data_IF_640524022917
#
_entry.id   IF_640524022917
#
_cell.length_a   1.000
_cell.length_b   1.000
_cell.length_c   1.000
_cell.angle_alpha   90.00
_cell.angle_beta   90.00
_cell.angle_gamma   90.00
#
_symmetry.space_group_name_H-M   'P 1'
#
loop_
_entity.id
_entity.type
_entity.pdbx_description
1 polymer ?
#
# COMPACT_ATOMS: atom_id res chain seq x y z
N UNK A 1 -7.75 2.13 20.69
CA UNK A 1 -7.66 2.18 18.88
C UNK A 1 -7.99 1.06 18.53
N UNK A 2 -8.80 0.08 18.51
CA UNK A 2 -9.13 -1.52 17.91
C UNK A 2 -9.04 -1.08 16.13
N UNK A 3 -7.72 -1.82 15.54
CA UNK A 3 -7.78 -2.13 14.05
C UNK A 3 -8.11 -3.35 13.90
N UNK A 4 -8.95 -3.41 12.53
CA UNK A 4 -9.78 -4.70 11.93
C UNK A 4 -8.70 -4.78 10.46
N UNK A 5 -8.58 -5.90 10.23
CA UNK A 5 -7.78 -6.24 9.21
C UNK A 5 -8.47 -7.13 8.35
N UNK A 6 -9.03 -7.09 7.10
CA UNK A 6 -10.16 -7.82 6.37
C UNK A 6 -9.55 -7.82 4.59
N UNK A 7 -10.33 -8.64 3.92
CA UNK A 7 -10.14 -8.40 2.80
C UNK A 7 -10.89 -7.11 2.47
N UNK A 8 -10.67 -6.30 1.48
CA UNK A 8 -11.36 -4.96 0.39
C UNK A 8 -12.71 -5.59 -0.02
N UNK A 9 -13.17 -4.69 0.06
CA UNK A 9 -14.57 -4.73 -0.24
C UNK A 9 -14.89 -3.35 -1.56
N UNK A 10 -15.26 -3.00 -2.87
CA UNK A 10 -15.24 -2.24 -3.76
C UNK A 10 -16.18 -1.18 -2.29
N UNK A 11 -16.93 -1.13 -1.55
CA UNK A 11 -17.52 0.05 -0.73
C UNK A 11 -16.64 0.41 0.35
N UNK A 12 -15.81 -0.08 0.93
CA UNK A 12 -14.72 0.17 1.75
C UNK A 12 -13.82 0.90 1.11
N UNK A 13 -13.40 0.42 -0.07
CA UNK A 13 -12.41 0.83 -0.88
C UNK A 13 -12.73 2.53 -1.57
N UNK A 14 -13.98 2.52 -1.87
CA UNK A 14 -14.27 4.20 -2.15
C UNK A 14 -14.35 4.69 -1.17
N UNK A 15 -15.14 3.95 -0.02
CA UNK A 15 -14.89 5.21 0.92
C UNK A 15 -13.83 5.38 1.60
N UNK A 16 -12.88 4.63 1.68
CA UNK A 16 -11.49 4.91 1.96
C UNK A 16 -10.75 6.69 0.87
N UNK A 17 -10.85 5.76 -0.55
CA UNK A 17 -10.71 6.76 -1.41
C UNK A 17 -11.58 8.32 -1.37
N UNK A 18 -12.60 8.24 -0.89
CA UNK A 18 -13.29 9.63 -0.52
C UNK A 18 -12.73 10.32 0.71
N UNK A 19 -11.75 10.00 1.54
CA UNK A 19 -11.63 10.25 2.70
C UNK A 19 -10.19 10.39 2.75
N UNK A 20 -9.86 10.44 1.72
CA UNK A 20 -8.23 10.87 1.49
C UNK A 20 -8.52 12.59 0.89
N UNK A 21 -7.17 13.07 1.01
CA UNK A 21 -6.67 14.33 0.21
C UNK A 21 -6.13 13.80 -0.91
N UNK A 22 -6.92 15.14 -1.96
CA UNK A 22 -6.07 14.96 -3.00
C UNK A 22 -4.70 14.91 -3.21
N UNK A 23 -3.85 15.63 -2.17
CA UNK A 23 -2.30 15.53 -2.43
C UNK A 23 -2.03 14.09 -1.76
N UNK A 24 -3.28 13.77 -0.61
CA UNK A 24 -2.50 11.78 -1.09
C UNK A 24 -2.59 10.57 -1.95
N UNK A 25 -3.87 11.07 -2.45
CA UNK A 25 -4.11 10.32 -3.71
C UNK A 25 -3.10 10.77 -4.83
N UNK A 26 -2.85 11.87 -4.93
CA UNK A 26 -1.82 12.31 -5.68
C UNK A 26 -0.23 11.83 -5.54
N UNK A 27 0.08 11.22 -4.28
CA UNK A 27 1.29 10.81 -3.69
C UNK A 27 1.32 9.33 -4.79
N UNK A 28 -0.40 8.52 -3.99
CA UNK A 28 -0.31 7.17 -3.98
C UNK A 28 -0.46 6.65 -5.43
N UNK A 29 -0.58 7.66 -6.32
CA UNK A 29 -1.06 7.26 -7.74
C UNK A 29 0.22 7.74 -8.45
N UNK A 30 1.40 8.58 -8.49
CA UNK A 30 2.23 9.52 -9.02
C UNK A 30 1.20 10.17 -10.15
N UNK A 31 0.43 10.60 -9.52
CA UNK A 31 -0.85 11.85 -10.67
C UNK A 31 0.45 12.88 -10.87
N UNK A 32 0.43 13.82 -11.69
CA UNK A 32 0.90 15.12 -11.90
C UNK A 32 0.53 16.43 -11.48
N UNK A 33 -0.55 16.31 -10.87
CA UNK A 33 -1.54 17.05 -10.88
C UNK A 33 -2.95 16.55 -9.74
N UNK A 34 -3.32 17.33 -8.64
CA UNK A 34 -4.39 16.64 -7.70
C UNK A 34 -5.71 16.56 -8.68
N UNK A 35 -6.19 15.04 -8.52
CA UNK A 35 -6.88 14.60 -9.25
C UNK A 35 -8.44 14.34 -8.47
N UNK A 36 -9.59 14.47 -8.98
CA UNK A 36 -11.10 14.17 -8.15
C UNK A 36 -11.16 13.03 -7.61
N UNK A 37 -11.71 12.73 -6.64
CA UNK A 37 -11.64 11.53 -5.93
C UNK A 37 -12.54 10.37 -6.82
N UNK A 38 -13.76 11.11 -7.13
CA UNK A 38 -14.85 10.30 -7.97
C UNK A 38 -13.87 10.01 -9.25
N UNK A 39 -13.22 10.51 -9.99
CA UNK A 39 -11.85 10.51 -11.03
C UNK A 39 -10.96 9.36 -10.71
N UNK A 40 -10.10 9.49 -9.35
CA UNK A 40 -9.40 8.61 -9.22
C UNK A 40 -10.06 7.22 -8.83
N UNK A 41 -11.32 7.23 -8.52
CA UNK A 41 -12.04 6.14 -8.24
C UNK A 41 -12.35 5.25 -9.54
N UNK A 42 -12.97 5.99 -10.14
CA UNK A 42 -13.42 5.49 -11.52
C UNK A 42 -12.11 5.18 -12.33
N UNK A 43 -10.75 5.31 -12.63
CA UNK A 43 -10.00 5.44 -13.23
C UNK A 43 -9.23 4.15 -12.24
N UNK A 44 -8.97 3.98 -11.06
CA UNK A 44 -8.08 3.02 -10.51
C UNK A 44 -8.77 1.92 -9.04
N UNK A 45 -10.22 2.20 -9.49
CA UNK A 45 -10.93 1.20 -8.45
C UNK A 45 -11.01 -0.35 -8.55
N UNK A 46 -10.52 -0.89 -9.90
CA UNK A 46 -10.71 -1.92 -10.36
C UNK A 46 -9.26 -2.94 -10.02
N UNK A 47 -7.92 -1.61 -9.94
CA UNK A 47 -6.86 -1.98 -9.58
C UNK A 47 -6.60 -1.84 -8.04
N UNK A 48 -7.50 -1.34 -7.33
CA UNK A 48 -7.20 -1.02 -6.14
C UNK A 48 -8.58 -2.49 -5.42
N UNK A 49 -9.31 -3.11 -6.36
CA UNK A 49 -9.63 -4.25 -5.70
C UNK A 49 -8.95 -5.36 -5.98
N UNK A 50 -8.01 -5.75 -6.99
CA UNK A 50 -7.56 -7.04 -7.29
C UNK A 50 -7.36 -7.86 -6.66
N UNK A 51 -7.93 -9.04 -6.49
CA UNK A 51 -7.73 -10.48 -5.63
C UNK A 51 -6.53 -11.57 -6.71
N UNK A 52 -6.76 -12.50 -6.02
CA UNK A 52 -6.06 -13.64 -6.64
C UNK A 52 -6.84 -13.91 -7.83
N UNK A 53 -6.15 -14.56 -8.83
CA UNK A 53 -4.88 -14.68 -8.85
C UNK A 53 -3.57 -13.36 -8.95
N UNK A 54 -4.60 -12.28 -9.51
CA UNK A 54 -3.18 -11.09 -9.72
C UNK A 54 -2.54 -10.30 -8.35
N UNK A 55 -3.56 -10.60 -7.45
CA UNK A 55 -2.59 -10.29 -5.83
C UNK A 55 -3.80 -10.27 -5.17
N UNK A 56 -3.58 -9.42 -3.98
CA UNK A 56 -4.27 -8.85 -2.60
C UNK A 56 -4.78 -7.74 -2.49
N UNK A 57 -5.78 -7.48 -1.77
CA UNK A 57 -6.34 -6.01 -1.43
C UNK A 57 -6.86 -6.39 -0.31
N UNK A 58 -6.43 -5.61 0.95
CA UNK A 58 -6.40 -5.93 2.35
C UNK A 58 -6.50 -3.96 2.88
N UNK A 59 -8.06 -4.06 3.74
CA UNK A 59 -8.47 -3.00 4.54
C UNK A 59 -7.85 -3.27 5.66
N UNK A 60 -7.48 -1.73 5.93
CA UNK A 60 -8.12 -1.84 8.11
C UNK A 60 -9.34 -0.67 8.28
N UNK A 61 -9.94 -1.24 9.40
CA UNK A 61 -10.97 -0.48 9.33
C UNK A 61 -11.24 -0.02 11.00
N UNK A 62 -10.97 1.22 11.64
CA UNK A 62 -11.21 1.28 13.10
C UNK A 62 -13.15 1.56 13.57
N UNK A 63 -13.94 0.77 14.01
CA UNK A 63 -14.65 1.18 14.53
C UNK A 63 -15.84 1.39 13.29
N UNK A 64 -15.75 0.23 12.11
CA UNK A 64 -16.64 0.08 11.09
C UNK A 64 -15.85 1.03 9.88
N UNK A 65 -15.16 1.90 10.12
CA UNK A 65 -14.72 3.15 9.03
C UNK A 65 -13.22 2.80 8.53
N UNK A 66 -13.58 2.69 7.53
CA UNK A 66 -12.06 2.14 6.49
C UNK A 66 -10.97 3.51 6.97
N UNK A 67 -9.95 2.75 7.23
CA UNK A 67 -8.87 3.98 7.09
C UNK A 67 -7.84 3.69 6.49
N UNK A 68 -7.14 2.84 5.95
CA UNK A 68 -6.47 2.08 5.10
C UNK A 68 -6.43 0.69 3.94
N UNK A 69 -5.14 1.34 3.10
CA UNK A 69 -5.46 -0.13 2.45
C UNK A 69 -4.15 -0.58 2.14
N UNK A 70 -3.66 -1.66 1.63
CA UNK A 70 -2.92 -2.22 0.97
C UNK A 70 -3.30 -3.29 0.31
N UNK A 71 -2.16 -2.90 -1.20
CA UNK A 71 -2.60 -4.25 -2.69
C UNK A 71 -0.68 -4.60 -2.55
N UNK A 72 -1.01 -5.84 -2.83
CA UNK A 72 0.11 -6.65 -3.34
C UNK A 72 -0.39 -6.99 -4.41
N UNK A 73 0.65 -6.90 -5.21
CA UNK A 73 0.20 -7.04 -7.06
C UNK A 73 1.33 -7.44 -7.45
N UNK A 74 0.99 -8.99 -7.95
CA UNK A 74 2.01 -9.75 -8.99
C UNK A 74 2.26 -8.70 -10.17
N UNK A 75 3.72 -8.79 -9.77
CA UNK A 75 4.49 -7.93 -11.14
C UNK A 75 5.16 -9.02 -11.98
N UNK A 76 5.45 -9.89 -11.37
CA UNK A 76 6.58 -11.11 -12.21
C UNK A 76 6.50 -12.18 -11.79
N UNK A 77 7.39 -13.20 -11.71
CA UNK A 77 7.82 -14.69 -11.36
C UNK A 77 8.59 -14.46 -9.81
N UNK A 78 7.10 -14.79 -8.89
CA UNK A 78 7.03 -14.54 -7.58
C UNK A 78 7.98 -13.10 -7.21
N UNK A 79 7.19 -12.22 -7.57
CA UNK A 79 7.41 -10.78 -7.23
C UNK A 79 6.00 -10.22 -7.24
N UNK A 80 5.96 -9.57 -6.13
CA UNK A 80 4.63 -8.26 -6.27
C UNK A 80 5.33 -7.15 -5.96
N UNK A 81 4.50 -6.05 -6.17
CA UNK A 81 4.10 -4.61 -5.73
C UNK A 81 3.43 -4.33 -4.24
N UNK A 82 4.10 -3.88 -3.85
CA UNK A 82 3.87 -3.21 -2.39
C UNK A 82 3.08 -1.93 -2.86
N UNK A 83 1.77 -1.53 -2.12
CA UNK A 83 1.12 -0.34 -2.36
C UNK A 83 0.49 0.06 -1.38
N UNK A 84 0.35 1.52 -0.26
CA UNK A 84 0.04 1.51 0.33
C UNK A 84 -0.95 3.36 0.50
N UNK A 85 -2.19 2.75 1.12
CA UNK A 85 -3.02 4.63 1.19
C UNK A 85 -3.73 4.04 2.30
N UNK A 86 -3.42 5.37 3.00
CA UNK A 86 -4.16 5.76 4.70
C UNK A 86 -4.60 7.00 4.69
N UNK A 87 -5.75 6.85 5.12
CA UNK A 87 -6.56 7.91 5.03
C UNK A 87 -5.71 9.30 5.99
N UNK A 88 -5.73 10.82 5.48
CA UNK A 88 -4.95 11.59 6.00
C UNK A 88 -5.03 11.49 7.56
N UNK A 89 -6.33 11.78 7.98
CA UNK A 89 -6.34 11.73 9.48
C UNK A 89 -5.77 10.39 10.49
N UNK A 90 -5.54 9.17 9.75
CA UNK A 90 -5.00 7.88 10.44
C UNK A 90 -4.01 7.99 9.68
N UNK A 91 -3.06 8.98 9.61
CA UNK A 91 -1.38 8.88 9.31
C UNK A 91 -0.66 8.67 10.08
N UNK A 92 0.35 8.11 10.39
CA UNK A 92 1.37 8.45 11.46
C UNK A 92 0.50 7.13 12.93
N UNK A 93 -0.59 6.99 12.92
CA UNK A 93 -0.64 6.11 14.10
C UNK A 93 -0.57 4.25 13.84
N UNK A 94 0.08 4.02 12.80
CA UNK A 94 0.62 2.46 13.07
C UNK A 94 -0.20 1.85 11.64
N UNK A 95 -1.27 2.98 11.03
CA UNK A 95 -2.01 1.64 10.26
C UNK A 95 -1.46 0.63 9.06
N UNK A 96 -0.39 1.51 8.48
CA UNK A 96 0.38 0.79 7.46
C UNK A 96 1.63 0.31 7.89
N UNK A 97 1.80 0.05 9.69
CA UNK A 97 2.63 -0.94 10.28
C UNK A 97 1.62 -2.30 10.45
N UNK A 98 0.68 -2.03 10.73
CA UNK A 98 -0.58 -3.12 10.66
C UNK A 98 -0.60 -4.19 9.61
N UNK A 99 -0.67 -3.21 8.54
CA UNK A 99 -1.33 -3.74 7.12
C UNK A 99 -0.20 -4.59 6.42
N UNK A 100 1.23 -4.19 6.90
CA UNK A 100 2.01 -4.58 5.94
C UNK A 100 2.41 -5.86 6.43
N UNK A 101 2.63 -6.00 8.23
CA UNK A 101 2.35 -7.02 9.05
C UNK A 101 2.10 -8.43 8.61
N UNK A 102 0.17 -7.95 8.90
CA UNK A 102 -0.58 -8.75 8.48
C UNK A 102 -0.59 -9.81 6.89
N UNK A 103 0.33 -8.38 5.97
CA UNK A 103 0.07 -8.76 4.69
C UNK A 103 1.58 -9.55 4.62
N UNK A 104 2.69 -9.94 4.77
CA UNK A 104 3.64 -10.18 5.15
C UNK A 104 3.67 -11.77 5.64
N UNK A 105 2.80 -11.60 6.69
CA UNK A 105 2.62 -13.16 7.70
C UNK A 105 1.72 -14.06 6.61
N UNK A 106 1.18 -13.77 5.26
CA UNK A 106 0.44 -14.70 4.98
C UNK A 106 1.39 -15.72 4.19
N UNK A 107 0.97 -17.05 4.44
CA UNK A 107 2.06 -18.11 3.63
C UNK A 107 1.92 -17.96 2.08
N UNK A 108 1.48 -17.37 1.75
CA UNK A 108 0.99 -17.45 0.18
C UNK A 108 2.15 -16.41 -0.54
N UNK A 109 3.12 -15.69 0.51
CA UNK A 109 4.01 -14.85 -0.10
C UNK A 109 5.50 -15.11 -0.05
N UNK A 110 5.55 -16.35 1.25
CA UNK A 110 6.94 -16.99 1.41
C UNK A 110 7.69 -16.92 0.23
N UNK A 111 8.59 -16.76 0.14
CA UNK A 111 10.38 -16.77 -0.62
C UNK A 111 9.56 -15.83 -1.98
N UNK A 112 8.86 -15.08 -2.03
CA UNK A 112 8.58 -13.70 -3.21
C UNK A 112 9.00 -12.62 -2.32
N UNK A 113 9.65 -11.68 -3.30
CA UNK A 113 10.03 -10.71 -3.30
C UNK A 113 9.15 -9.94 -3.21
N UNK A 114 9.02 -8.62 -2.40
CA UNK A 114 7.98 -7.21 -2.31
C UNK A 114 8.88 -6.29 -3.28
N UNK A 115 8.30 -5.22 -3.72
CA UNK A 115 9.00 -4.45 -4.69
C UNK A 115 7.92 -3.41 -3.65
N UNK A 116 8.49 -2.18 -3.69
CA UNK A 116 7.76 -0.99 -3.55
C UNK A 116 8.16 0.37 -4.24
N UNK A 117 7.89 1.37 -5.22
CA UNK A 117 8.12 2.47 -6.13
C UNK A 117 7.55 3.64 -5.05
N UNK A 118 8.10 4.73 -4.76
CA UNK A 118 7.91 5.89 -3.72
C UNK A 118 8.73 6.61 -4.32
N UNK A 119 7.85 8.09 -4.39
CA UNK A 119 8.30 9.74 -3.97
C UNK A 119 9.18 9.79 -3.84
N UNK A 120 10.40 10.71 -3.89
CA UNK A 120 11.24 10.90 -3.06
C UNK A 120 11.08 11.47 -1.87
N UNK A 121 10.13 12.27 -1.98
CA UNK A 121 9.34 13.58 -0.98
C UNK A 121 8.27 12.49 0.07
N UNK A 122 8.18 10.90 -0.20
CA UNK A 122 7.44 10.86 0.58
C UNK A 122 7.89 10.37 1.55
N UNK A 123 8.13 11.14 2.71
CA UNK A 123 8.57 10.99 3.96
C UNK A 123 8.62 9.56 4.64
N UNK A 124 6.83 9.69 4.89
CA UNK A 124 6.52 8.60 5.74
C UNK A 124 6.50 7.09 5.35
N UNK A 125 6.62 7.27 4.61
CA UNK A 125 6.81 5.82 3.34
C UNK A 125 7.98 5.44 3.32
N UNK A 126 8.85 6.29 3.27
CA UNK A 126 11.06 6.17 3.41
C UNK A 126 10.82 6.04 4.64
N UNK A 127 10.39 6.46 5.55
CA UNK A 127 10.56 5.99 6.71
C UNK A 127 10.22 4.26 7.37
N UNK A 128 8.78 4.13 6.82
CA UNK A 128 8.32 2.74 7.53
C UNK A 128 9.45 1.87 6.57
N UNK A 129 10.08 1.77 5.54
CA UNK A 129 10.92 1.18 4.48
C UNK A 129 12.16 0.95 5.25
N UNK A 130 12.73 2.28 6.05
CA UNK A 130 14.57 2.08 6.32
C UNK A 130 13.98 1.43 7.86
N UNK A 131 12.83 1.27 8.82
CA UNK A 131 12.40 0.57 10.10
C UNK A 131 12.85 -0.91 9.59
N UNK A 132 13.74 -1.48 10.16
CA UNK A 132 14.16 -2.67 9.85
C UNK A 132 13.19 -4.00 10.66
N UNK A 133 11.60 -3.66 10.80
CA UNK A 133 10.67 -4.64 11.46
C UNK A 133 10.39 -5.58 10.37
N UNK A 134 10.50 -5.13 9.67
CA UNK A 134 10.04 -6.72 8.41
C UNK A 134 11.30 -7.45 7.51
N UNK A 135 12.34 -6.79 7.83
CA UNK A 135 13.79 -7.04 7.60
C UNK A 135 14.32 -5.58 6.16
N UNK A 136 14.83 -6.00 5.58
CA UNK A 136 16.12 -4.97 5.23
C UNK A 136 15.37 -4.26 3.88
N UNK A 137 14.88 -3.33 3.51
CA UNK A 137 14.54 -2.65 1.93
C UNK A 137 15.78 -2.29 1.60
N UNK A 138 15.79 -2.92 0.29
CA UNK A 138 17.25 -2.28 -0.51
C UNK A 138 16.74 -1.10 -1.06
N UNK A 139 16.83 -0.32 -1.76
CA UNK A 139 17.09 0.42 -2.80
C UNK A 139 17.77 -0.50 -3.86
N UNK A 140 16.86 -0.05 -4.70
CA UNK A 140 17.68 -1.50 -6.34
C UNK A 140 17.53 -0.25 -7.47
N UNK A 141 16.72 1.13 -7.37
CA UNK A 141 17.07 1.94 -8.61
C UNK A 141 16.37 3.01 -8.19
N UNK A 142 16.89 4.04 -8.92
CA UNK A 142 16.52 5.79 -8.28
C UNK A 142 16.25 6.52 -9.15
N UNK A 143 15.75 7.29 -9.72
CA UNK A 143 15.63 8.69 -10.41
C UNK A 143 15.31 10.09 -10.07
N UNK A 144 15.10 11.20 -10.47
CA UNK A 144 14.59 12.03 -10.06
C UNK A 144 12.86 12.47 -9.31
N UNK A 145 12.02 11.30 -10.06
CA UNK A 145 10.58 11.38 -9.76
C UNK A 145 10.11 9.94 -8.87
N UNK A 146 10.98 8.80 -8.78
CA UNK A 146 10.86 7.54 -8.07
C UNK A 146 11.82 7.01 -7.61
N UNK A 147 11.80 6.24 -6.48
CA UNK A 147 12.94 5.52 -5.75
C UNK A 147 12.31 3.76 -5.51
N UNK A 148 12.86 3.08 -6.18
CA UNK A 148 12.74 1.93 -6.15
C UNK A 148 13.48 0.62 -4.93
N UNK A 149 12.40 0.12 -4.36
CA UNK A 149 13.21 -0.66 -2.93
C UNK A 149 12.63 -2.28 -3.24
N UNK A 150 13.31 -2.95 -2.69
CA UNK A 150 12.85 -4.54 -2.52
C UNK A 150 13.09 -5.28 -0.90
N UNK A 151 12.32 -5.77 -0.73
CA UNK A 151 12.34 -6.22 -0.04
C UNK A 151 12.38 -8.16 -0.13
N UNK A 152 13.81 -8.37 0.26
CA UNK A 152 14.05 -9.64 -0.04
C UNK A 152 13.44 -10.68 0.38
N UNK A 153 13.19 -12.20 0.40
CA UNK A 153 12.39 -13.18 1.16
C UNK A 153 13.40 -13.59 2.00
N UNK A 154 13.22 -13.43 3.44
CA UNK A 154 13.81 -14.07 4.76
C UNK A 154 13.85 -15.55 4.45
N UNK A 155 14.95 -15.88 4.81
CA UNK A 155 15.52 -17.61 4.45
C UNK A 155 14.71 -18.24 5.08
N UNK A 156 13.70 -18.96 4.44
CA UNK A 156 13.03 -20.32 4.67
C UNK A 156 13.30 -21.03 6.13
#
# INVERSE_FOLDING_TARGET
MTLVISPATAEAVRALVGSCSPASLQRRFFLPAPMDREVVWSRYGSYLLAGPPLGTATVATVAGHPVGLLNLIVVGTRAVELSLLVADAWQRRGVATHLLATALDEPRWVGWTVQATVQPDNLPVRTLLRSRRFGIWELVDRDPSSWDFALRPLAA
#
